data_IF_289872794285
#
_entry.id   IF_289872794285
#
_cell.length_a   1.000
_cell.length_b   1.000
_cell.length_c   1.000
_cell.angle_alpha   90.00
_cell.angle_beta   90.00
_cell.angle_gamma   90.00
#
_symmetry.space_group_name_H-M   'P 1'
#
loop_
_entity.id
_entity.type
_entity.pdbx_description
1 polymer ?
#
# COMPACT_ATOMS: atom_id res chain seq x y z
N UNK A 1 12.55 -28.80 45.87
CA UNK A 1 11.96 -29.31 45.17
C UNK A 1 10.70 -28.37 45.26
N UNK A 2 10.20 -27.65 46.31
CA UNK A 2 9.04 -26.65 46.83
C UNK A 2 9.10 -25.71 44.98
N UNK A 3 9.99 -25.16 45.22
CA UNK A 3 10.36 -23.76 43.96
C UNK A 3 10.16 -24.17 43.21
N UNK A 4 10.23 -25.13 42.36
CA UNK A 4 10.28 -26.15 40.74
C UNK A 4 8.46 -26.09 40.72
N UNK A 5 7.84 -26.72 41.85
CA UNK A 5 6.76 -27.26 41.73
C UNK A 5 5.78 -25.80 41.61
N UNK A 6 6.33 -24.87 42.50
CA UNK A 6 5.67 -23.42 42.30
C UNK A 6 5.31 -22.85 40.83
N UNK A 7 6.50 -23.16 40.52
CA UNK A 7 6.63 -22.23 38.92
C UNK A 7 5.66 -23.19 38.05
N UNK A 8 5.49 -24.36 38.36
CA UNK A 8 4.72 -24.68 37.47
C UNK A 8 3.30 -25.16 37.58
N UNK A 9 2.86 -24.77 38.93
CA UNK A 9 1.38 -24.54 39.37
C UNK A 9 1.36 -23.18 38.80
N UNK A 10 1.97 -22.02 38.50
CA UNK A 10 2.13 -20.57 38.17
C UNK A 10 2.09 -20.47 36.72
N UNK A 11 2.56 -21.64 35.91
CA UNK A 11 2.83 -21.53 35.00
C UNK A 11 1.22 -21.93 34.07
N UNK A 12 0.34 -23.35 34.50
CA UNK A 12 -0.54 -23.81 34.88
C UNK A 12 -1.89 -22.81 34.28
N UNK A 13 -1.91 -22.03 35.76
CA UNK A 13 -2.66 -21.09 35.87
C UNK A 13 -2.63 -19.59 35.02
N UNK A 14 -1.04 -19.62 34.53
CA UNK A 14 -1.17 -18.11 33.50
C UNK A 14 -2.11 -18.93 32.06
N UNK A 15 -1.87 -20.03 31.83
CA UNK A 15 -2.06 -20.69 30.27
C UNK A 15 -3.91 -21.05 30.42
N UNK A 16 -4.49 -21.59 31.89
CA UNK A 16 -5.67 -21.63 32.18
C UNK A 16 -6.07 -19.97 32.23
N UNK A 17 -5.78 -18.95 32.66
CA UNK A 17 -6.51 -17.69 32.35
C UNK A 17 -6.65 -17.20 31.08
N UNK A 18 -5.20 -17.41 30.83
CA UNK A 18 -4.86 -16.80 29.28
C UNK A 18 -5.90 -18.00 27.94
N UNK A 19 -6.45 -18.71 28.26
CA UNK A 19 -7.42 -19.63 27.41
C UNK A 19 -8.81 -19.42 27.99
N UNK A 20 -9.37 -19.19 29.11
CA UNK A 20 -10.18 -18.59 29.27
C UNK A 20 -10.99 -16.81 28.84
N UNK A 21 -9.68 -15.85 29.17
CA UNK A 21 -9.75 -14.38 27.99
C UNK A 21 -9.80 -14.65 26.81
N UNK A 22 -8.84 -15.51 26.09
CA UNK A 22 -9.23 -15.87 24.54
C UNK A 22 -10.47 -16.72 24.41
N UNK A 23 -11.00 -17.07 24.88
CA UNK A 23 -12.57 -17.57 24.34
C UNK A 23 -13.45 -16.72 25.17
N UNK A 24 -13.27 -15.48 25.81
CA UNK A 24 -14.33 -14.42 26.55
C UNK A 24 -13.98 -13.44 25.50
N UNK A 25 -13.05 -12.84 25.87
CA UNK A 25 -12.76 -11.39 24.81
C UNK A 25 -13.90 -11.37 24.01
N UNK A 26 -13.55 -12.47 22.64
CA UNK A 26 -14.03 -12.30 21.41
C UNK A 26 -15.92 -12.17 21.55
N UNK A 27 -16.56 -13.18 22.55
CA UNK A 27 -17.78 -12.97 23.24
C UNK A 27 -18.44 -11.64 23.69
N UNK A 28 -16.97 -10.99 24.49
CA UNK A 28 -17.59 -9.91 25.04
C UNK A 28 -17.33 -8.51 24.02
N UNK A 29 -16.59 -8.74 22.73
CA UNK A 29 -16.27 -8.15 21.72
C UNK A 29 -17.81 -7.61 20.58
N UNK A 30 -17.86 -6.35 21.04
CA UNK A 30 -19.08 -6.15 20.26
C UNK A 30 -19.07 -6.33 18.87
N UNK A 31 -19.64 -7.12 18.35
CA UNK A 31 -19.73 -7.36 16.35
C UNK A 31 -19.87 -5.68 15.25
N UNK A 32 -19.24 -5.95 14.52
CA UNK A 32 -19.12 -4.67 13.86
C UNK A 32 -20.59 -4.47 13.34
N UNK A 33 -21.97 -4.87 13.34
CA UNK A 33 -22.93 -4.62 13.20
C UNK A 33 -23.83 -4.03 14.31
N UNK A 34 -23.50 -4.21 15.05
CA UNK A 34 -24.12 -4.21 17.06
C UNK A 34 -23.26 -2.63 17.20
N UNK A 35 -22.22 -2.03 16.90
CA UNK A 35 -21.29 -1.61 16.72
C UNK A 35 -21.91 -0.21 16.17
N UNK A 36 -22.29 -0.19 14.87
CA UNK A 36 -22.84 0.30 14.22
C UNK A 36 -24.10 1.08 14.44
N UNK A 37 -25.03 0.15 14.85
CA UNK A 37 -26.14 0.51 16.04
C UNK A 37 -26.20 1.55 16.75
N UNK A 38 -25.11 0.68 18.03
CA UNK A 38 -24.71 1.89 19.09
C UNK A 38 -24.19 3.16 18.69
N UNK A 39 -23.23 3.19 17.54
CA UNK A 39 -22.86 4.85 17.21
C UNK A 39 -23.87 5.57 16.45
N UNK A 40 -24.96 5.00 15.61
CA UNK A 40 -26.44 5.43 15.36
C UNK A 40 -26.68 6.15 15.96
N UNK A 41 -26.85 5.16 17.38
CA UNK A 41 -28.05 5.53 18.29
C UNK A 41 -27.57 6.48 19.29
N UNK A 42 -26.20 6.56 19.17
CA UNK A 42 -25.21 7.18 20.48
C UNK A 42 -25.52 8.84 19.66
N UNK A 43 -25.10 8.94 18.11
CA UNK A 43 -25.54 10.35 17.12
C UNK A 43 -26.35 10.74 17.22
N UNK A 44 -28.24 10.18 17.38
CA UNK A 44 -28.95 10.27 17.76
C UNK A 44 -29.07 10.91 18.91
N UNK A 45 -28.62 10.25 19.92
CA UNK A 45 -29.07 10.98 21.02
C UNK A 45 -28.66 12.05 21.57
N UNK A 46 -27.43 11.97 21.09
CA UNK A 46 -26.59 13.49 21.61
C UNK A 46 -27.21 14.65 20.48
N UNK A 47 -27.59 14.59 19.49
CA UNK A 47 -28.03 15.55 18.42
C UNK A 47 -29.55 16.00 18.88
N UNK A 48 -30.57 14.95 19.95
CA UNK A 48 -31.18 15.29 20.51
C UNK A 48 -31.02 16.47 21.80
N UNK A 49 -30.03 15.86 22.19
CA UNK A 49 -29.24 16.61 23.57
C UNK A 49 -28.90 17.92 23.27
N UNK A 50 -28.63 18.18 22.49
CA UNK A 50 -27.59 19.24 22.13
C UNK A 50 -29.11 20.53 21.17
N UNK A 51 -29.95 19.71 20.54
CA UNK A 51 -30.82 20.77 20.67
C UNK A 51 -31.44 21.15 21.64
N UNK A 52 -31.82 20.10 22.96
CA UNK A 52 -32.89 20.58 24.36
C UNK A 52 -31.46 21.60 24.60
N UNK A 53 -30.26 21.45 24.70
CA UNK A 53 -29.44 22.19 25.52
C UNK A 53 -29.38 23.96 24.56
N UNK A 54 -29.38 23.58 23.43
CA UNK A 54 -29.76 24.72 23.13
C UNK A 54 -30.78 25.59 23.40
N UNK A 55 -32.05 24.92 23.17
CA UNK A 55 -33.02 25.63 24.19
C UNK A 55 -33.42 26.28 24.97
N UNK A 56 -32.64 25.58 26.13
CA UNK A 56 -32.58 25.96 27.03
C UNK A 56 -31.30 26.91 27.59
N UNK A 57 -30.34 27.25 26.79
CA UNK A 57 -29.66 28.55 26.69
C UNK A 57 -30.56 29.53 26.54
N UNK A 58 -31.04 29.44 25.18
CA UNK A 58 -32.23 30.21 24.94
C UNK A 58 -32.96 30.77 25.90
N UNK A 59 -33.66 29.99 26.33
CA UNK A 59 -35.09 29.95 27.19
C UNK A 59 -34.15 30.47 28.32
N UNK A 60 -33.40 30.44 28.92
CA UNK A 60 -33.00 31.24 30.71
C UNK A 60 -31.97 32.58 29.92
N UNK A 61 -31.74 32.82 28.84
CA UNK A 61 -31.37 34.27 28.04
C UNK A 61 -32.39 34.66 28.36
N UNK A 62 -33.53 34.46 27.73
CA UNK A 62 -34.99 35.23 27.72
C UNK A 62 -35.40 35.37 28.96
N UNK A 63 -35.51 34.58 30.00
CA UNK A 63 -35.82 34.87 31.74
C UNK A 63 -34.98 35.94 32.33
N UNK A 64 -33.59 35.92 32.12
CA UNK A 64 -32.82 36.41 32.76
C UNK A 64 -32.99 37.87 31.99
N UNK A 65 -33.02 38.20 30.70
CA UNK A 65 -33.82 39.68 30.27
C UNK A 65 -34.89 39.98 30.74
N UNK A 66 -35.78 39.07 30.44
CA UNK A 66 -37.28 39.82 31.62
C UNK A 66 -36.90 40.02 32.71
N UNK A 67 -36.53 39.44 33.58
CA UNK A 67 -36.01 39.54 34.71
C UNK A 67 -35.31 40.61 35.63
N UNK A 68 -34.49 41.39 34.52
CA UNK A 68 -33.49 41.98 34.57
C UNK A 68 -33.76 43.68 34.12
N UNK A 69 -34.59 43.38 32.99
CA UNK A 69 -34.78 44.88 31.60
C UNK A 69 -36.08 45.49 31.83
N UNK A 70 -37.06 43.76 31.65
CA UNK A 70 -38.48 43.88 31.39
C UNK A 70 -39.81 44.70 32.70
N UNK A 71 -38.70 44.36 33.86
CA UNK A 71 -39.25 44.68 35.66
C UNK A 71 -38.83 45.88 36.15
N UNK A 72 -39.67 46.45 36.77
CA UNK A 72 -39.47 47.82 37.58
C UNK A 72 -38.76 47.76 38.77
N UNK A 73 -38.50 46.36 39.45
CA UNK A 73 -38.10 46.11 40.55
C UNK A 73 -37.33 44.63 40.40
N UNK A 74 -36.00 44.66 40.37
CA UNK A 74 -35.40 43.47 40.19
C UNK A 74 -35.28 42.10 41.21
N UNK A 75 -35.85 41.03 41.02
CA UNK A 75 -35.89 40.17 42.38
C UNK A 75 -34.34 39.32 41.98
N UNK A 76 -33.09 39.85 42.77
CA UNK A 76 -32.02 38.98 43.05
C UNK A 76 -31.66 37.50 42.63
N UNK A 77 -33.08 37.21 43.47
CA UNK A 77 -32.82 35.41 43.96
C UNK A 77 -33.33 34.76 42.72
N UNK A 78 -34.32 35.42 42.03
CA UNK A 78 -34.76 35.17 40.61
C UNK A 78 -33.62 34.82 39.34
N UNK A 79 -33.01 36.03 39.59
CA UNK A 79 -31.95 36.04 38.79
C UNK A 79 -31.02 35.11 38.63
N UNK A 80 -30.42 35.09 40.28
CA UNK A 80 -29.07 34.27 40.05
C UNK A 80 -29.96 32.75 40.22
N UNK A 81 -30.96 32.57 39.93
CA UNK A 81 -31.68 30.85 39.99
C UNK A 81 -31.41 30.62 38.34
N UNK A 82 -31.79 31.36 37.17
CA UNK A 82 -31.89 31.82 35.63
C UNK A 82 -30.59 31.67 35.72
N UNK A 83 -29.66 32.62 35.96
CA UNK A 83 -28.12 32.33 35.48
C UNK A 83 -27.68 31.26 35.83
N UNK A 84 -27.88 30.78 37.01
CA UNK A 84 -27.40 28.83 37.20
C UNK A 84 -27.39 28.35 35.97
N UNK A 85 -28.95 27.99 35.69
CA UNK A 85 -29.38 27.30 34.51
C UNK A 85 -28.65 27.71 33.42
N UNK A 86 -28.94 28.69 33.35
CA UNK A 86 -27.91 29.14 31.80
C UNK A 86 -26.47 28.67 31.70
N UNK A 87 -25.55 28.98 32.59
CA UNK A 87 -24.20 28.49 33.02
C UNK A 87 -24.40 26.84 32.79
N UNK A 88 -25.18 26.62 33.04
CA UNK A 88 -25.34 24.72 33.27
C UNK A 88 -25.91 24.47 31.87
N UNK A 89 -26.98 25.12 30.82
CA UNK A 89 -27.61 24.38 29.70
C UNK A 89 -25.88 25.14 28.91
N UNK A 90 -25.31 25.79 29.13
CA UNK A 90 -24.00 26.38 28.17
C UNK A 90 -23.19 25.45 28.89
N UNK A 91 -22.65 24.52 29.40
CA UNK A 91 -22.12 23.70 29.55
C UNK A 91 -22.31 22.54 29.03
N UNK A 92 -23.85 21.94 29.52
CA UNK A 92 -23.92 20.95 28.57
C UNK A 92 -24.44 20.92 27.31
N UNK A 93 -24.52 21.87 26.71
CA UNK A 93 -24.27 22.25 25.09
C UNK A 93 -22.75 22.07 24.76
N UNK A 94 -21.86 22.84 25.31
CA UNK A 94 -20.38 22.48 25.29
C UNK A 94 -19.77 20.69 25.45
N UNK A 95 -20.28 20.09 26.05
CA UNK A 95 -20.03 19.04 26.00
C UNK A 95 -20.36 17.70 25.58
N UNK A 96 -21.36 17.84 25.02
CA UNK A 96 -22.60 17.60 23.84
C UNK A 96 -21.67 17.68 22.69
N UNK A 97 -21.77 19.10 22.51
CA UNK A 97 -20.71 19.32 20.87
C UNK A 97 -19.41 18.68 20.87
N UNK A 98 -19.08 18.46 21.79
CA UNK A 98 -17.37 17.95 21.96
C UNK A 98 -17.58 16.34 21.91
N UNK A 99 -18.54 15.78 23.17
CA UNK A 99 -18.22 14.50 22.29
C UNK A 99 -19.25 14.08 21.33
N UNK A 100 -19.72 15.15 20.05
CA UNK A 100 -20.64 14.89 19.11
C UNK A 100 -18.67 15.16 17.93
N UNK A 101 -18.07 15.72 18.22
CA UNK A 101 -16.47 15.99 17.64
C UNK A 101 -16.11 15.00 17.91
N UNK A 102 -15.76 14.28 18.90
CA UNK A 102 -15.29 12.65 19.41
C UNK A 102 -15.40 11.51 18.74
N UNK A 103 -16.84 11.52 17.96
CA UNK A 103 -17.58 10.41 17.53
C UNK A 103 -17.22 10.69 16.28
N UNK A 104 -17.71 11.97 15.65
CA UNK A 104 -17.33 12.06 14.01
C UNK A 104 -15.87 12.05 13.58
N UNK A 105 -14.61 12.52 14.80
CA UNK A 105 -13.33 11.72 14.13
C UNK A 105 -13.17 10.29 14.58
N UNK A 106 -13.65 9.70 15.07
CA UNK A 106 -13.37 8.28 15.43
C UNK A 106 -14.13 7.20 13.71
N UNK A 107 -15.66 8.01 13.33
CA UNK A 107 -15.98 7.39 11.81
C UNK A 107 -14.85 7.94 10.94
N UNK A 108 -14.62 9.22 11.04
CA UNK A 108 -13.63 9.60 9.84
C UNK A 108 -11.90 9.10 9.96
N UNK A 109 -12.10 8.19 11.10
CA UNK A 109 -10.28 7.94 11.17
C UNK A 109 -10.89 6.65 10.73
N UNK A 110 -11.87 5.63 10.76
CA UNK A 110 -12.35 4.43 10.27
C UNK A 110 -12.18 4.51 8.51
N UNK A 111 -13.08 5.52 8.15
CA UNK A 111 -13.06 5.68 6.59
C UNK A 111 -11.69 5.96 6.65
N UNK A 112 -10.93 6.54 6.46
CA UNK A 112 -9.96 6.85 6.48
C UNK A 112 -8.34 5.38 6.22
N UNK A 113 -8.77 4.65 7.16
CA UNK A 113 -8.18 3.02 7.39
C UNK A 113 -8.90 2.40 6.66
N UNK A 114 -9.78 2.32 5.91
CA UNK A 114 -10.54 1.49 4.81
C UNK A 114 -9.97 2.17 3.66
N UNK A 115 -10.08 3.74 3.48
CA UNK A 115 -9.38 3.76 2.07
C UNK A 115 -8.00 3.59 2.30
N UNK A 116 -6.87 3.14 2.87
CA UNK A 116 -5.57 3.24 3.02
C UNK A 116 -5.57 1.55 2.25
N UNK A 117 -6.34 0.73 3.14
CA UNK A 117 -6.20 -0.36 3.09
C UNK A 117 -7.07 -0.86 1.63
N UNK A 118 -7.62 -0.26 1.09
CA UNK A 118 -8.16 -0.22 -0.16
C UNK A 118 -6.87 -0.16 -1.27
N UNK A 119 -6.26 1.19 -0.83
CA UNK A 119 -4.77 1.20 -1.53
C UNK A 119 -4.09 0.67 -1.91
N UNK A 120 -3.76 -0.16 -0.51
CA UNK A 120 -2.54 -0.97 -0.48
C UNK A 120 -2.97 -2.64 -0.91
N UNK A 121 -3.98 -2.88 -1.03
CA UNK A 121 -4.81 -4.05 -1.55
C UNK A 121 -4.23 -3.66 -3.20
N UNK A 122 -4.93 -2.73 -3.90
CA UNK A 122 -4.28 -2.36 -4.98
C UNK A 122 -2.98 -2.30 -5.59
N UNK A 123 -1.94 -1.58 -4.71
CA UNK A 123 -0.39 -1.68 -4.54
C UNK A 123 -0.12 -2.63 -4.74
N UNK A 124 -0.83 -4.15 -3.84
CA UNK A 124 -0.11 -5.10 -3.67
C UNK A 124 -0.46 -6.04 -4.82
N UNK A 125 -1.69 -5.56 -4.90
CA UNK A 125 -2.37 -6.92 -6.50
C UNK A 125 -1.90 -6.13 -7.44
N UNK A 126 -1.28 -5.30 -8.36
CA UNK A 126 0.06 -4.86 -9.03
C UNK A 126 1.18 -5.07 -8.91
N UNK A 127 1.76 -5.21 -7.81
CA UNK A 127 3.04 -5.69 -7.61
C UNK A 127 2.94 -7.27 -8.04
N UNK A 128 1.85 -8.02 -7.36
CA UNK A 128 1.74 -9.10 -7.82
C UNK A 128 1.92 -9.55 -9.36
N UNK A 129 0.98 -8.63 -10.06
CA UNK A 129 1.28 -8.72 -11.36
C UNK A 129 2.42 -8.69 -12.01
N UNK A 130 3.08 -7.30 -11.57
CA UNK A 130 4.48 -7.53 -12.29
C UNK A 130 5.64 -8.39 -11.84
N UNK A 131 5.12 -9.14 -10.56
CA UNK A 131 6.06 -10.25 -10.29
C UNK A 131 5.66 -11.39 -10.79
N UNK A 132 4.37 -11.78 -11.03
CA UNK A 132 3.96 -12.67 -12.58
C UNK A 132 5.21 -12.39 -14.10
N UNK A 133 5.36 -11.46 -14.22
CA UNK A 133 5.14 -11.09 -15.31
C UNK A 133 7.10 -11.49 -15.07
N UNK A 134 7.54 -10.70 -14.16
CA UNK A 134 9.01 -10.75 -13.89
C UNK A 134 9.77 -12.57 -13.89
N UNK A 135 8.81 -13.29 -13.06
CA UNK A 135 8.77 -14.48 -13.17
C UNK A 135 9.21 -15.39 -14.43
N UNK A 136 7.94 -15.04 -15.59
CA UNK A 136 7.60 -15.53 -16.58
C UNK A 136 9.11 -15.21 -17.38
N UNK A 137 9.52 -14.08 -17.42
CA UNK A 137 10.56 -13.48 -18.60
C UNK A 137 11.89 -14.41 -17.77
N UNK A 138 12.10 -14.28 -16.46
CA UNK A 138 12.87 -15.68 -15.79
C UNK A 138 12.85 -16.74 -16.41
N UNK A 139 11.59 -17.39 -16.17
CA UNK A 139 11.74 -18.83 -16.66
C UNK A 139 12.24 -18.99 -18.35
N UNK A 140 11.64 -17.94 -19.11
CA UNK A 140 12.00 -17.92 -20.52
C UNK A 140 13.61 -17.36 -20.43
N UNK A 141 14.18 -16.60 -19.55
CA UNK A 141 15.94 -16.49 -19.87
C UNK A 141 16.30 -17.89 -19.48
N UNK A 142 16.04 -18.95 -18.04
CA UNK A 142 16.67 -20.24 -18.27
C UNK A 142 16.69 -21.03 -19.07
N UNK A 143 14.93 -20.77 -20.00
CA UNK A 143 15.29 -21.91 -21.08
C UNK A 143 16.43 -21.76 -21.97
N UNK A 144 16.62 -20.37 -22.40
CA UNK A 144 17.14 -19.42 -23.30
C UNK A 144 19.20 -20.37 -23.21
N UNK A 145 19.24 -20.19 -21.80
CA UNK A 145 20.20 -20.48 -21.14
C UNK A 145 20.55 -21.92 -21.12
N UNK A 146 19.26 -23.33 -21.10
CA UNK A 146 19.27 -24.77 -21.02
C UNK A 146 19.48 -25.14 -22.36
N UNK A 147 19.03 -24.12 -23.79
CA UNK A 147 19.46 -24.48 -24.82
C UNK A 147 20.62 -24.06 -25.46
N UNK A 148 21.72 -22.89 -24.99
CA UNK A 148 23.01 -22.61 -25.63
C UNK A 148 23.42 -23.81 -24.45
N UNK A 149 23.73 -24.03 -23.32
CA UNK A 149 24.36 -24.95 -22.76
C UNK A 149 24.09 -26.70 -23.75
N UNK A 150 22.71 -26.77 -23.95
CA UNK A 150 22.67 -28.35 -24.62
C UNK A 150 23.93 -28.00 -26.28
N UNK A 151 23.88 -26.93 -26.84
CA UNK A 151 24.18 -26.80 -28.16
C UNK A 151 25.72 -26.62 -27.64
N UNK A 152 26.61 -26.07 -26.78
CA UNK A 152 28.06 -25.92 -25.95
C UNK A 152 27.79 -27.25 -25.55
N UNK A 153 27.44 -28.21 -25.43
CA UNK A 153 28.12 -29.48 -25.24
C UNK A 153 28.14 -30.81 -26.43
N UNK A 154 27.20 -30.41 -27.18
CA UNK A 154 27.50 -30.91 -28.36
C UNK A 154 28.15 -30.60 -29.56
N UNK A 155 28.56 -29.67 -29.29
CA UNK A 155 29.88 -28.92 -30.13
C UNK A 155 31.12 -29.90 -30.34
N UNK A 156 31.31 -30.37 -29.86
CA UNK A 156 33.11 -31.55 -29.31
C UNK A 156 32.34 -32.61 -30.79
N UNK A 157 30.96 -33.48 -30.10
CA UNK A 157 30.55 -34.28 -31.17
C UNK A 157 30.50 -33.78 -33.06
N UNK A 158 29.99 -32.54 -33.02
CA UNK A 158 29.95 -32.21 -34.35
C UNK A 158 30.87 -31.95 -34.82
N UNK A 159 32.05 -31.51 -33.96
CA UNK A 159 33.71 -31.01 -34.63
C UNK A 159 34.22 -32.28 -34.91
N UNK A 160 34.51 -33.33 -33.76
CA UNK A 160 34.74 -34.28 -34.29
C UNK A 160 34.13 -35.17 -35.43
N UNK A 161 32.74 -34.98 -35.37
CA UNK A 161 32.02 -35.57 -36.83
C UNK A 161 32.47 -35.13 -38.16
N UNK A 162 32.62 -33.20 -38.13
CA UNK A 162 33.04 -32.88 -39.09
C UNK A 162 35.04 -32.81 -39.46
N UNK A 163 35.55 -33.63 -38.13
CA UNK A 163 37.21 -33.80 -38.74
C UNK A 163 36.98 -35.48 -38.87
N UNK A 164 36.34 -36.57 -38.76
CA UNK A 164 36.31 -37.63 -39.34
C UNK A 164 35.49 -37.53 -40.87
N UNK A 165 34.57 -37.04 -40.79
CA UNK A 165 34.66 -36.43 -42.56
C UNK A 165 35.05 -36.24 -43.56
N UNK A 166 36.26 -35.26 -42.55
CA UNK A 166 37.04 -34.87 -43.97
C UNK A 166 38.37 -35.76 -43.96
N UNK A 167 38.44 -36.25 -42.86
CA UNK A 167 39.82 -37.59 -42.65
C UNK A 167 39.20 -38.71 -43.96
N UNK A 168 38.32 -39.19 -43.60
CA UNK A 168 37.69 -40.32 -44.77
C UNK A 168 37.40 -39.67 -45.89
N UNK A 169 38.57 -39.20 -46.79
CA UNK A 169 38.20 -39.25 -48.39
C UNK A 169 38.83 -39.70 -48.73
N UNK A 170 37.97 -40.82 -49.38
CA UNK A 170 38.98 -42.03 -50.28
C UNK A 170 39.36 -41.26 -51.67
N UNK A 171 40.74 -41.96 -51.64
CA UNK A 171 41.62 -41.50 -52.59
C UNK A 171 41.35 -42.13 -54.17
N UNK A 172 41.66 -42.20 -55.01
CA UNK A 172 41.94 -42.55 -56.31
C UNK A 172 40.67 -43.76 -57.07
N UNK A 173 39.84 -43.20 -58.31
CA UNK A 173 40.17 -44.07 -59.05
C UNK A 173 39.76 -43.59 -60.47
N UNK A 174 41.09 -43.73 -60.65
CA UNK A 174 41.24 -43.24 -62.31
C UNK A 174 40.77 -44.01 -63.42
N UNK A 175 39.71 -43.91 -63.85
CA UNK A 175 39.23 -45.13 -64.85
C UNK A 175 38.94 -44.17 -66.42
N UNK A 176 39.98 -44.57 -67.01
CA UNK A 176 40.21 -44.15 -68.49
C UNK A 176 39.02 -44.12 -68.84
N UNK A 177 38.35 -43.42 -70.28
CA UNK A 177 36.69 -43.35 -71.03
C UNK A 177 37.71 -42.82 -72.05
N UNK A 178 37.45 -43.39 -73.70
CA UNK A 178 38.61 -42.43 -74.41
C UNK A 178 37.60 -41.31 -75.34
N UNK A 179 38.30 -40.49 -75.71
CA UNK A 179 38.39 -39.26 -76.33
C UNK A 179 37.07 -39.74 -77.74
N UNK A 180 36.31 -38.77 -77.86
CA UNK A 180 35.96 -37.98 -79.19
C UNK A 180 34.92 -36.86 -79.30
N UNK A 181 34.89 -35.98 -79.58
CA UNK A 181 34.69 -34.63 -80.43
C UNK A 181 33.15 -34.26 -80.25
N UNK A 182 32.74 -32.89 -79.57
CA UNK A 182 32.30 -32.17 -80.84
C UNK A 182 32.28 -30.76 -80.43
N UNK A 183 33.23 -29.43 -80.79
CA UNK A 183 33.11 -28.31 -81.95
C UNK A 183 32.63 -27.28 -80.43
N UNK A 184 33.40 -26.43 -80.06
CA UNK A 184 32.92 -24.54 -79.88
C UNK A 184 31.82 -23.93 -80.14
N UNK A 185 31.95 -22.76 -79.08
CA UNK A 185 31.13 -21.46 -79.40
C UNK A 185 31.51 -20.82 -77.72
N UNK A 186 32.54 -19.65 -77.88
CA UNK A 186 32.15 -18.71 -77.55
C UNK A 186 31.17 -18.26 -76.28
N UNK A 187 31.03 -17.21 -75.36
CA UNK A 187 32.44 -16.06 -74.58
C UNK A 187 31.60 -15.90 -73.41
N UNK A 188 32.43 -15.38 -72.21
CA UNK A 188 31.88 -14.82 -71.22
C UNK A 188 30.84 -14.51 -70.58
N UNK A 189 30.77 -14.11 -69.34
CA UNK A 189 31.31 -13.50 -68.66
C UNK A 189 30.76 -13.71 -67.25
N UNK A 190 31.54 -13.25 -65.89
CA UNK A 190 31.73 -12.94 -64.48
C UNK A 190 30.53 -12.90 -63.80
N UNK A 191 30.18 -12.87 -62.67
CA UNK A 191 31.41 -12.69 -61.38
C UNK A 191 30.43 -13.29 -59.86
N UNK A 192 31.22 -13.94 -58.85
CA UNK A 192 30.79 -13.69 -57.64
C UNK A 192 30.22 -12.81 -56.86
N UNK A 193 29.91 -13.50 -55.95
CA UNK A 193 30.17 -13.25 -54.59
C UNK A 193 30.14 -12.02 -53.87
N UNK A 194 29.39 -12.03 -52.40
CA UNK A 194 29.48 -11.54 -51.24
C UNK A 194 28.59 -10.95 -50.34
N UNK A 195 28.60 -11.71 -49.13
CA UNK A 195 28.10 -10.85 -48.22
C UNK A 195 29.27 -10.37 -47.70
N UNK A 196 29.39 -8.86 -47.14
CA UNK A 196 29.08 -8.98 -45.44
C UNK A 196 28.71 -7.69 -44.48
N UNK A 197 28.21 -7.94 -43.52
CA UNK A 197 28.45 -7.21 -41.75
C UNK A 197 27.74 -6.01 -42.26
N UNK A 198 27.00 -5.37 -40.91
CA UNK A 198 26.69 -4.90 -39.67
C UNK A 198 27.22 -3.58 -39.95
N UNK A 199 26.32 -2.27 -39.70
CA UNK A 199 26.74 -1.04 -38.71
C UNK A 199 25.52 -0.41 -38.23
N UNK A 200 25.18 -0.77 -36.84
CA UNK A 200 25.09 0.49 -35.74
C UNK A 200 23.90 1.57 -35.91
N UNK A 201 23.56 2.13 -34.80
CA UNK A 201 23.11 3.40 -34.13
C UNK A 201 21.17 3.77 -34.35
N UNK A 202 20.45 4.15 -33.23
CA UNK A 202 19.51 4.61 -33.10
C UNK A 202 19.29 5.92 -33.43
N UNK A 203 18.31 6.75 -33.55
CA UNK A 203 17.60 8.08 -33.42
C UNK A 203 16.64 8.53 -32.43
N UNK A 204 16.97 9.63 -31.26
CA UNK A 204 16.08 10.11 -30.49
C UNK A 204 14.92 10.81 -30.61
N UNK A 205 14.24 10.98 -30.00
CA UNK A 205 13.14 12.01 -29.39
C UNK A 205 12.43 11.30 -27.94
N UNK A 206 12.94 12.42 -26.78
CA UNK A 206 12.56 13.33 -26.19
C UNK A 206 11.40 12.75 -24.66
N UNK A 207 11.82 13.54 -23.85
CA UNK A 207 12.54 14.45 -23.34
C UNK A 207 11.54 15.53 -22.34
N UNK A 208 11.35 15.29 -20.87
CA UNK A 208 10.92 16.26 -20.13
C UNK A 208 9.97 15.79 -19.54
N UNK A 209 9.41 16.01 -17.95
CA UNK A 209 10.01 16.42 -17.14
C UNK A 209 9.95 15.93 -15.88
N UNK A 210 10.96 15.53 -15.01
CA UNK A 210 11.27 14.78 -13.22
C UNK A 210 11.05 16.72 -12.59
N UNK A 211 10.06 16.70 -11.63
CA UNK A 211 10.44 17.66 -10.71
C UNK A 211 10.73 17.03 -9.88
N UNK A 212 11.66 17.52 -9.72
CA UNK A 212 12.35 17.20 -7.86
C UNK A 212 12.89 18.74 -7.15
N UNK A 213 12.11 18.42 -6.50
CA UNK A 213 12.76 20.22 -5.13
C UNK A 213 12.22 19.87 -3.98
N UNK A 214 13.32 19.52 -3.37
CA UNK A 214 13.71 19.95 -1.96
C UNK A 214 12.68 19.30 -0.62
N UNK A 215 13.59 17.99 0.04
CA UNK A 215 13.37 17.66 1.30
C UNK A 215 13.86 19.25 2.12
N UNK A 216 13.06 19.35 2.99
CA UNK A 216 13.63 20.20 4.28
C UNK A 216 12.78 19.73 5.62
N UNK A 217 14.05 19.56 6.47
CA UNK A 217 14.46 19.06 7.15
C UNK A 217 13.92 19.96 8.49
N UNK A 218 13.01 19.51 9.72
CA UNK A 218 13.19 20.33 10.51
C UNK A 218 13.73 20.56 11.78
N UNK A 219 14.91 21.44 12.05
CA UNK A 219 15.81 21.65 13.35
C UNK A 219 14.88 22.55 14.12
N UNK A 220 15.67 22.39 15.47
CA UNK A 220 14.29 22.89 16.35
C UNK A 220 15.27 24.07 16.79
N UNK A 221 14.47 25.15 17.17
CA UNK A 221 14.65 26.87 17.68
C UNK A 221 14.08 26.92 18.88
N UNK A 222 14.42 26.87 19.99
CA UNK A 222 13.52 27.87 21.09
C UNK A 222 14.52 29.17 21.60
N UNK A 223 13.79 30.32 21.51
CA UNK A 223 14.75 31.48 21.99
C UNK A 223 13.69 31.81 23.06
N UNK A 224 14.26 31.39 24.89
CA UNK A 224 14.50 32.19 25.63
C UNK A 224 13.73 33.62 25.68
N UNK A 225 12.46 33.76 26.83
CA UNK A 225 12.13 35.23 26.92
C UNK A 225 12.99 34.65 28.44
N UNK A 226 13.59 35.87 29.10
CA UNK A 226 14.35 35.98 29.99
C UNK A 226 13.19 37.27 30.70
N UNK A 227 13.32 37.31 31.95
CA UNK A 227 12.41 38.18 33.12
C UNK A 227 12.95 39.20 33.03
N UNK A 228 12.38 40.19 33.69
CA UNK A 228 12.69 41.67 34.73
C UNK A 228 12.76 42.87 33.62
N UNK A 229 12.17 43.82 34.50
CA UNK A 229 12.16 43.85 36.07
C UNK A 229 10.65 43.97 36.30
#
# INVERSE_FOLDING_TARGET
MTLLLGKWNHGIVIIASTQVVAVLLPKLRMQPAETRVHVIMMEKQLDRTLKNSAANVLRETWLIYKNTKLVKRVNASRVRAHQRKFLLAIYALRKVKMDQRKLMDNASSMTDMAKTQSNVYEIVSDLAGRQDHLDDRLTAIEEKIAVIHEQLEGLPEVINQCFSSHLDGPQKQNLLRPESAAIVGSSTQSASHNLPHSKSVPTSSGGGNRSALLLQAPSPSVPRTSPQP
#
